data_IF_881833968007
#
_entry.id   IF_881833968007
#
_cell.length_a   1.000
_cell.length_b   1.000
_cell.length_c   1.000
_cell.angle_alpha   90.00
_cell.angle_beta   90.00
_cell.angle_gamma   90.00
#
_symmetry.space_group_name_H-M   'P 1'
#
loop_
_entity.id
_entity.type
_entity.pdbx_description
1 polymer ?
#
# COMPACT_ATOMS: atom_id res chain seq x y z
N UNK A 1 47.99 4.99 72.47
CA UNK A 1 48.60 3.84 71.68
C UNK A 1 49.13 4.25 70.22
N UNK A 2 50.43 3.75 70.35
CA UNK A 2 51.37 4.12 69.10
C UNK A 2 51.28 2.84 68.15
N UNK A 3 50.37 2.89 67.22
CA UNK A 3 50.71 1.88 65.82
C UNK A 3 51.94 2.22 65.57
N UNK A 4 52.54 1.15 65.59
CA UNK A 4 53.76 0.60 64.70
C UNK A 4 53.35 -0.11 63.28
N UNK A 5 54.21 1.34 62.42
CA UNK A 5 54.38 0.99 60.54
C UNK A 5 54.68 -0.61 60.21
N UNK A 6 55.04 -1.58 61.47
CA UNK A 6 55.97 -3.01 60.86
C UNK A 6 54.63 -3.99 61.78
N UNK A 7 53.62 -3.54 61.98
CA UNK A 7 52.58 -4.44 62.68
C UNK A 7 51.92 -4.93 61.20
N UNK A 8 52.91 -6.45 60.79
CA UNK A 8 52.67 -6.87 59.21
C UNK A 8 50.98 -7.70 60.15
N UNK A 9 50.15 -7.29 59.39
CA UNK A 9 48.35 -7.59 59.49
C UNK A 9 48.68 -8.73 59.03
N UNK A 10 49.04 -9.98 59.85
CA UNK A 10 49.34 -11.21 59.09
C UNK A 10 47.47 -12.00 59.21
N UNK A 11 47.08 -11.17 58.45
CA UNK A 11 45.61 -11.65 58.22
C UNK A 11 45.81 -13.01 57.41
N UNK A 12 45.38 -14.51 57.89
CA UNK A 12 45.51 -15.11 56.73
C UNK A 12 44.97 -15.18 55.48
N UNK A 13 45.98 -15.34 54.73
CA UNK A 13 45.69 -15.81 53.40
C UNK A 13 44.55 -15.76 52.73
N UNK A 14 43.81 -16.89 53.15
CA UNK A 14 42.46 -17.81 52.58
C UNK A 14 41.48 -16.56 52.64
N UNK A 15 41.48 -15.87 54.21
CA UNK A 15 40.43 -14.72 54.51
C UNK A 15 40.35 -13.70 53.68
N UNK A 16 41.33 -13.30 53.17
CA UNK A 16 41.87 -11.93 52.61
C UNK A 16 41.11 -12.36 51.33
N UNK A 17 41.56 -13.78 50.40
CA UNK A 17 40.79 -13.89 49.11
C UNK A 17 39.39 -13.94 49.62
N UNK A 18 38.53 -14.80 50.48
CA UNK A 18 37.55 -14.96 50.45
C UNK A 18 36.63 -13.97 50.63
N UNK A 19 36.84 -12.91 51.03
CA UNK A 19 36.84 -11.39 51.63
C UNK A 19 36.54 -10.76 49.92
N UNK A 20 37.64 -10.57 49.18
CA UNK A 20 37.80 -10.20 47.63
C UNK A 20 37.25 -11.24 46.89
N UNK A 21 36.65 -12.76 47.02
CA UNK A 21 36.10 -13.09 46.27
C UNK A 21 34.88 -12.87 46.71
N UNK A 22 33.89 -12.49 47.59
CA UNK A 22 32.47 -12.17 48.43
C UNK A 22 32.56 -11.13 47.70
N UNK A 23 33.21 -10.04 47.45
CA UNK A 23 33.17 -8.63 47.40
C UNK A 23 32.47 -8.47 45.56
N UNK A 24 33.72 -9.06 44.89
CA UNK A 24 33.56 -9.79 43.92
C UNK A 24 32.49 -10.24 43.12
N UNK A 25 31.84 -11.37 43.34
CA UNK A 25 30.48 -11.67 43.58
C UNK A 25 29.30 -10.55 43.98
N UNK A 26 29.67 -9.96 45.06
CA UNK A 26 27.94 -9.05 45.01
C UNK A 26 28.75 -7.79 44.54
N UNK A 27 29.60 -7.11 43.58
CA UNK A 27 29.09 -6.12 42.71
C UNK A 27 29.44 -6.85 41.58
N UNK A 28 29.32 -8.40 40.62
CA UNK A 28 28.95 -8.55 39.51
C UNK A 28 27.59 -8.95 39.96
N UNK A 29 26.49 -9.09 40.80
CA UNK A 29 25.30 -9.26 41.01
C UNK A 29 24.89 -8.19 40.94
N UNK A 30 25.09 -7.11 41.67
CA UNK A 30 24.46 -5.62 41.61
C UNK A 30 24.59 -5.37 40.30
N UNK A 31 25.70 -5.21 39.51
CA UNK A 31 25.82 -4.87 37.74
C UNK A 31 24.89 -5.49 36.93
N UNK A 32 24.92 -6.59 37.42
CA UNK A 32 23.43 -7.41 36.58
C UNK A 32 22.19 -7.18 36.86
N UNK A 33 21.97 -6.60 38.00
CA UNK A 33 20.40 -6.72 38.54
C UNK A 33 20.34 -5.35 37.85
N UNK A 34 21.41 -4.33 38.02
CA UNK A 34 20.87 -2.54 37.91
C UNK A 34 21.09 -2.85 36.02
N UNK A 35 21.89 -3.47 35.62
CA UNK A 35 21.52 -3.46 33.80
C UNK A 35 20.36 -4.10 33.14
N UNK A 36 19.84 -5.08 34.05
CA UNK A 36 18.83 -5.65 33.63
C UNK A 36 17.25 -4.65 34.00
N UNK A 37 17.51 -4.34 34.96
CA UNK A 37 16.19 -3.10 35.76
C UNK A 37 16.58 -1.63 34.53
N UNK A 38 17.78 -1.16 34.30
CA UNK A 38 17.80 -0.01 33.05
C UNK A 38 17.17 -0.87 31.55
N UNK A 39 16.95 -1.75 31.29
CA UNK A 39 16.74 -2.74 30.04
C UNK A 39 15.18 -2.56 30.21
N UNK A 40 14.76 -3.11 31.53
CA UNK A 40 13.38 -2.33 31.60
C UNK A 40 12.99 -1.76 31.88
N UNK A 41 13.37 -0.72 32.48
CA UNK A 41 13.17 0.84 32.11
C UNK A 41 12.86 1.41 30.57
N UNK A 42 14.21 1.49 30.12
CA UNK A 42 13.82 1.99 29.11
C UNK A 42 13.23 1.06 27.88
N UNK A 43 12.69 0.30 27.85
CA UNK A 43 11.81 -0.53 27.36
C UNK A 43 10.11 -0.57 27.46
N UNK A 44 10.06 -0.12 28.90
CA UNK A 44 8.74 0.47 29.74
C UNK A 44 8.59 2.16 29.01
N UNK A 45 9.17 2.53 29.05
CA UNK A 45 9.32 4.28 28.77
C UNK A 45 8.69 3.99 26.89
N UNK A 46 9.45 3.26 26.13
CA UNK A 46 9.30 3.12 24.55
C UNK A 46 8.18 2.35 24.50
N UNK A 47 7.60 1.57 25.52
CA UNK A 47 6.05 0.81 25.61
C UNK A 47 5.09 2.23 25.81
N UNK A 48 5.57 2.79 26.65
CA UNK A 48 4.84 4.32 27.16
C UNK A 48 4.41 5.06 26.23
N UNK A 49 5.74 5.96 24.89
CA UNK A 49 5.48 6.21 24.15
C UNK A 49 5.10 5.61 23.01
N UNK A 50 4.77 4.29 22.28
CA UNK A 50 4.46 3.84 21.26
C UNK A 50 2.85 3.59 21.76
N UNK A 51 2.12 3.43 23.20
CA UNK A 51 0.90 3.46 23.43
C UNK A 51 0.25 5.12 23.29
N UNK A 52 0.58 6.09 23.84
CA UNK A 52 0.68 7.42 23.34
C UNK A 52 0.17 7.53 22.08
N UNK A 53 1.53 7.72 21.34
CA UNK A 53 2.08 7.59 19.63
C UNK A 53 0.36 7.04 19.11
N UNK A 54 0.59 5.59 19.22
CA UNK A 54 -0.78 4.92 19.44
C UNK A 54 -2.04 5.41 19.37
N UNK A 55 -2.93 5.85 20.52
CA UNK A 55 -3.75 6.49 20.57
C UNK A 55 -3.71 7.78 20.21
N UNK A 56 -2.68 8.28 19.97
CA UNK A 56 -2.98 9.74 18.65
C UNK A 56 -3.19 9.27 17.90
N UNK A 57 -2.44 8.05 17.08
CA UNK A 57 -3.23 7.84 15.19
C UNK A 57 -4.30 7.68 15.31
N UNK A 58 -4.87 6.83 16.34
CA UNK A 58 -6.27 6.27 16.17
C UNK A 58 -6.98 7.67 16.52
N UNK A 59 -6.81 8.34 16.92
CA UNK A 59 -7.97 9.55 17.30
C UNK A 59 -7.92 10.61 16.37
N UNK A 60 -6.18 11.40 15.93
CA UNK A 60 -6.35 12.38 14.87
C UNK A 60 -6.23 11.28 13.11
N UNK A 61 -6.09 10.56 12.93
CA UNK A 61 -5.82 9.50 11.49
C UNK A 61 -7.47 9.80 11.38
N UNK A 62 -8.64 9.15 12.04
CA UNK A 62 -9.91 9.43 11.11
C UNK A 62 -10.12 10.76 11.08
N UNK A 63 -10.08 11.79 11.65
CA UNK A 63 -10.25 13.15 11.85
C UNK A 63 -9.74 14.14 10.98
N UNK A 64 -8.77 13.55 10.40
CA UNK A 64 -7.28 14.15 9.15
C UNK A 64 -6.70 15.32 10.19
N UNK A 65 -6.44 15.33 11.54
CA UNK A 65 -5.78 16.22 12.02
C UNK A 65 -4.02 15.45 11.97
N UNK A 66 -3.59 14.65 11.70
CA UNK A 66 -2.46 14.29 11.78
C UNK A 66 -1.58 13.99 10.36
N UNK A 67 -2.17 15.39 9.39
CA UNK A 67 -1.78 15.63 8.35
C UNK A 67 -1.55 14.47 7.09
N UNK A 68 -0.93 14.51 6.03
CA UNK A 68 -0.75 13.25 5.41
C UNK A 68 0.63 12.57 5.37
N UNK A 69 0.06 11.77 6.16
CA UNK A 69 1.87 10.83 5.94
C UNK A 69 2.17 10.79 4.71
N UNK A 70 3.40 10.58 4.30
CA UNK A 70 4.28 10.78 3.14
C UNK A 70 3.51 9.50 1.63
N UNK A 71 3.11 8.35 2.53
CA UNK A 71 2.98 7.71 1.48
C UNK A 71 1.38 7.30 1.14
N UNK A 72 0.73 8.63 1.82
CA UNK A 72 -1.12 9.07 1.88
C UNK A 72 -0.27 9.93 0.36
N UNK A 73 0.59 11.02 0.13
CA UNK A 73 0.59 11.52 -1.57
C UNK A 73 0.55 10.72 -2.40
N UNK A 74 1.80 9.87 -2.27
CA UNK A 74 1.89 8.58 -3.14
C UNK A 74 0.48 8.15 -3.56
N UNK A 75 0.24 7.48 -2.35
CA UNK A 75 -1.49 6.54 -2.69
C UNK A 75 -2.71 7.43 -3.04
N UNK A 76 -2.83 8.72 -2.94
CA UNK A 76 -3.48 10.11 -3.76
C UNK A 76 -3.16 10.01 -5.07
N UNK A 77 -1.98 9.89 -5.29
CA UNK A 77 -1.46 10.34 -7.09
C UNK A 77 -2.15 9.12 -7.87
N UNK A 78 -1.49 7.71 -7.09
CA UNK A 78 -1.76 6.48 -7.78
C UNK A 78 -3.65 6.14 -8.01
N UNK A 79 -4.27 6.61 -7.17
CA UNK A 79 -5.69 6.83 -7.24
C UNK A 79 -6.48 8.21 -8.14
N UNK A 80 -5.66 9.06 -8.22
CA UNK A 80 -5.84 9.88 -9.48
C UNK A 80 -5.36 9.02 -10.90
N UNK A 81 -4.43 8.46 -10.99
CA UNK A 81 -3.89 7.74 -12.19
C UNK A 81 -5.18 6.80 -12.63
N UNK A 82 -5.33 5.96 -11.50
CA UNK A 82 -6.54 5.26 -12.10
C UNK A 82 -7.75 5.86 -12.18
N UNK A 83 -7.94 7.00 -11.45
CA UNK A 83 -9.47 7.82 -11.74
C UNK A 83 -9.53 8.30 -13.05
N UNK A 84 -8.55 9.14 -13.41
CA UNK A 84 -8.04 9.11 -15.07
C UNK A 84 -8.35 7.89 -16.13
N UNK A 85 -7.71 6.73 -16.16
CA UNK A 85 -7.89 5.41 -16.46
C UNK A 85 -9.15 4.92 -16.52
N UNK A 86 -9.88 5.14 -15.35
CA UNK A 86 -11.23 5.08 -15.47
C UNK A 86 -12.03 5.71 -16.20
N UNK A 87 -12.13 6.85 -16.32
CA UNK A 87 -12.32 7.91 -17.27
C UNK A 87 -12.20 7.49 -18.78
N UNK A 88 -11.23 7.45 -18.80
CA UNK A 88 -10.75 7.05 -20.86
C UNK A 88 -11.19 5.92 -20.92
N UNK A 89 -11.74 4.81 -20.07
CA UNK A 89 -12.46 3.43 -20.41
C UNK A 89 -14.22 4.11 -20.32
N UNK A 90 -14.42 4.67 -19.74
CA UNK A 90 -16.05 4.78 -20.04
C UNK A 90 -15.93 5.31 -20.89
N UNK A 91 -15.59 6.77 -21.63
CA UNK A 91 -15.19 7.52 -22.89
C UNK A 91 -15.20 6.44 -24.06
N UNK A 92 -14.13 5.99 -23.97
CA UNK A 92 -14.04 4.15 -25.08
C UNK A 92 -15.06 3.84 -25.44
N UNK A 93 -15.47 3.57 -23.60
CA UNK A 93 -17.09 2.60 -23.84
C UNK A 93 -18.40 3.20 -24.73
N UNK A 94 -18.36 4.55 -24.24
CA UNK A 94 -19.31 5.38 -24.95
C UNK A 94 -19.42 5.29 -26.22
N UNK A 95 -18.32 5.90 -27.08
CA UNK A 95 -17.64 5.59 -28.10
C UNK A 95 -17.91 4.53 -29.12
N UNK A 96 -17.43 3.04 -28.54
CA UNK A 96 -17.83 1.94 -29.05
C UNK A 96 -19.51 1.65 -29.11
N UNK A 97 -20.17 1.87 -28.32
CA UNK A 97 -21.27 1.39 -28.02
C UNK A 97 -22.19 2.84 -29.53
N UNK A 98 -21.86 4.07 -29.73
CA UNK A 98 -22.10 5.05 -30.53
C UNK A 98 -21.87 4.84 -32.18
N UNK A 99 -20.41 3.69 -31.87
CA UNK A 99 -20.49 3.07 -33.30
C UNK A 99 -20.95 1.85 -33.63
N UNK A 100 -21.21 1.44 -32.66
CA UNK A 100 -22.03 0.00 -32.52
C UNK A 100 -23.64 0.45 -33.10
N UNK A 101 -24.41 0.93 -32.53
CA UNK A 101 -25.28 1.71 -33.64
C UNK A 101 -25.29 2.36 -34.93
N UNK A 102 -24.27 3.07 -34.90
CA UNK A 102 -23.96 3.63 -36.39
C UNK A 102 -23.80 2.81 -37.50
N UNK A 103 -22.93 1.36 -36.92
CA UNK A 103 -22.70 0.46 -37.90
C UNK A 103 -23.97 -0.43 -38.46
N UNK A 104 -25.16 -0.21 -36.99
CA UNK A 104 -26.06 -1.80 -37.40
C UNK A 104 -26.76 -0.55 -38.16
N UNK A 105 -27.24 0.67 -38.08
CA UNK A 105 -27.86 1.67 -39.02
C UNK A 105 -27.40 1.57 -40.53
N UNK A 106 -25.99 1.66 -40.71
CA UNK A 106 -25.07 1.89 -41.86
C UNK A 106 -25.67 0.05 -42.71
N UNK A 107 -25.37 -1.01 -41.79
CA UNK A 107 -25.73 -2.53 -42.49
C UNK A 107 -27.17 -2.58 -42.77
N UNK A 108 -28.16 -1.76 -42.01
CA UNK A 108 -29.71 -1.87 -42.64
C UNK A 108 -30.10 -1.17 -43.78
N UNK A 109 -29.20 -0.02 -43.87
CA UNK A 109 -29.38 1.28 -44.88
C UNK A 109 -28.79 0.42 -46.19
N UNK A 110 -27.59 -0.52 -46.26
CA UNK A 110 -26.79 -0.87 -47.00
C UNK A 110 -27.77 -2.46 -47.69
N UNK A 111 -28.42 -3.01 -46.50
CA UNK A 111 -29.05 -4.14 -47.05
C UNK A 111 -30.15 -3.83 -48.21
N UNK A 112 -31.30 -2.15 -47.67
CA UNK A 112 -32.25 -1.72 -48.12
C UNK A 112 -31.80 -1.75 -49.64
N UNK A 113 -30.42 -0.79 -49.85
CA UNK A 113 -29.87 -0.40 -50.96
C UNK A 113 -29.72 -1.86 -51.68
N UNK A 114 -29.48 -2.95 -51.85
CA UNK A 114 -28.85 -4.05 -51.97
C UNK A 114 -30.33 -4.81 -52.29
N UNK A 115 -31.31 -4.58 -51.50
CA UNK A 115 -32.96 -4.68 -52.35
C UNK A 115 -33.15 -4.10 -53.20
N UNK A 116 -33.19 -2.77 -53.29
CA UNK A 116 -33.39 -1.49 -54.16
C UNK A 116 -32.70 -2.06 -55.52
N UNK A 117 -31.25 -2.09 -55.55
CA UNK A 117 -30.46 -2.99 -56.64
C UNK A 117 -30.95 -3.81 -57.60
N UNK A 118 -31.33 -4.81 -56.76
CA UNK A 118 -32.14 -6.12 -57.37
C UNK A 118 -33.34 -5.89 -57.83
N UNK A 119 -34.40 -4.57 -57.34
CA UNK A 119 -35.63 -4.55 -58.08
C UNK A 119 -35.22 -3.50 -59.26
N UNK A 120 -34.72 -2.74 -58.83
CA UNK A 120 -33.76 -2.55 -60.50
C UNK A 120 -33.31 -2.91 -61.47
N UNK A 121 -32.61 -3.81 -61.32
CA UNK A 121 -32.04 -4.95 -61.82
C UNK A 121 -32.89 -5.93 -62.96
N UNK A 122 -33.97 -6.60 -61.84
CA UNK A 122 -35.41 -7.36 -62.74
C UNK A 122 -36.20 -6.08 -63.56
N UNK A 123 -36.54 -5.03 -63.13
CA UNK A 123 -37.66 -3.77 -63.58
C UNK A 123 -36.71 -3.65 -65.22
N UNK A 124 -35.23 -3.61 -65.08
CA UNK A 124 -34.48 -2.80 -66.87
C UNK A 124 -34.12 -4.79 -67.27
N UNK A 125 -34.45 -5.67 -66.54
CA UNK A 125 -34.51 -7.38 -67.25
C UNK A 125 -36.21 -7.01 -68.00
N UNK A 126 -36.93 -6.94 -67.48
CA UNK A 126 -38.32 -7.09 -68.06
C UNK A 126 -38.48 -6.06 -69.11
N UNK A 127 -37.90 -4.75 -69.00
CA UNK A 127 -38.08 -3.84 -70.06
C UNK A 127 -37.13 -4.20 -71.24
N UNK A 128 -36.35 -4.97 -71.10
CA UNK A 128 -35.70 -5.71 -72.20
C UNK A 128 -36.21 -6.62 -72.84
N UNK A 129 -37.16 -7.58 -72.09
CA UNK A 129 -37.81 -8.43 -72.84
C UNK A 129 -39.23 -7.96 -73.56
N UNK A 130 -40.07 -7.06 -72.53
CA UNK A 130 -40.78 -6.23 -73.46
C UNK A 130 -40.80 -5.15 -74.67
N UNK A 131 -40.04 -4.80 -75.01
CA UNK A 131 -39.43 -4.22 -75.65
C UNK A 131 -39.21 -4.94 -76.88
N UNK A 132 -38.68 -5.99 -77.17
CA UNK A 132 -38.08 -7.09 -77.80
C UNK A 132 -38.82 -7.70 -78.84
N UNK A 133 -40.29 -7.79 -77.96
CA UNK A 133 -41.53 -8.81 -79.03
C UNK A 133 -42.15 -7.91 -80.31
N UNK A 134 -41.51 -6.88 -80.53
CA UNK A 134 -41.78 -6.03 -82.00
C UNK A 134 -41.09 -6.50 -83.24
N UNK A 135 -41.19 -7.59 -83.49
CA UNK A 135 -41.86 -8.69 -84.87
C UNK A 135 -42.00 -10.33 -84.65
#
# INVERSE_FOLDING_TARGET
>A
MKVSENTNVQLPLRNLISIIGAVGVGVWAYFGIVETLNKHSTRLELMGSDLEKNTEFRIKWPRGEMGSLPADSEQFMLIEDLYKSVEKLIENQEMNMTNKVNIEFLQRQVEKLLEDVEKLKDANREIKYTNGNGQ
#
